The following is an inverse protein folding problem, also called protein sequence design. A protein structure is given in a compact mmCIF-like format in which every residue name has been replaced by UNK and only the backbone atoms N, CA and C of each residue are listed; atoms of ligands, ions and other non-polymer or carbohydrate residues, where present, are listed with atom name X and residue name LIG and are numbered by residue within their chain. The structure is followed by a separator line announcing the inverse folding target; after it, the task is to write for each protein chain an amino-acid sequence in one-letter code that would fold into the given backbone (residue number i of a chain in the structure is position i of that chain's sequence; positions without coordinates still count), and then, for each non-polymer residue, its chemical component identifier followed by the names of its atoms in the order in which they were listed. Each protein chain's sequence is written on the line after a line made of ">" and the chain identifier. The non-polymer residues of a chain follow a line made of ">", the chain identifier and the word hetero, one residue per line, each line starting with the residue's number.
data_IF_074860024735
#
_entry.id   IF_074860024735
#
_cell.length_a   1.000
_cell.length_b   1.000
_cell.length_c   1.000
_cell.angle_alpha   90.00
_cell.angle_beta   90.00
_cell.angle_gamma   90.00
#
_symmetry.space_group_name_H-M   'P 1'
#
loop_
_entity.id
_entity.type
_entity.pdbx_description
1 polymer ?
#
# COMPACT_ATOMS: atom_id res chain seq x y z
N UNK A 1 14.70 10.40 27.49
CA UNK A 1 12.83 10.68 27.27
C UNK A 1 12.70 10.34 26.04
N UNK A 2 12.06 9.03 25.83
CA UNK A 2 11.68 8.37 24.10
C UNK A 2 10.61 9.73 23.82
N UNK A 3 10.80 10.68 22.63
CA UNK A 3 9.59 11.47 21.98
C UNK A 3 8.33 10.22 22.04
N UNK A 4 7.33 10.94 22.42
CA UNK A 4 6.11 10.00 22.77
C UNK A 4 5.72 10.47 20.73
N UNK A 5 5.47 9.27 19.99
CA UNK A 5 5.43 8.75 18.75
C UNK A 5 3.60 8.79 17.84
N UNK A 6 3.13 9.76 17.80
CA UNK A 6 1.90 9.69 17.31
C UNK A 6 1.72 9.14 15.81
N UNK A 7 0.53 7.88 16.19
CA UNK A 7 0.81 7.00 14.72
C UNK A 7 -0.67 7.10 14.47
N UNK A 8 -0.71 7.16 13.11
CA UNK A 8 -2.07 6.97 12.58
C UNK A 8 -2.08 5.25 11.79
N UNK A 9 -3.39 4.99 11.99
CA UNK A 9 -3.25 3.34 11.45
C UNK A 9 -4.33 3.35 10.27
N UNK A 10 -4.41 2.81 9.33
CA UNK A 10 -5.33 3.20 8.06
C UNK A 10 -4.96 1.40 7.92
N UNK A 11 -6.20 0.85 7.19
CA UNK A 11 -6.25 -0.62 6.60
C UNK A 11 -7.90 -0.77 6.65
N UNK A 12 -8.69 -1.19 5.37
CA UNK A 12 -9.87 -1.85 5.30
C UNK A 12 -10.36 -2.74 6.52
N UNK A 13 -9.54 -3.62 7.30
CA UNK A 13 -9.99 -4.69 7.38
C UNK A 13 -10.35 -4.48 9.26
N UNK A 14 -11.14 -4.14 9.78
CA UNK A 14 -11.37 -4.30 11.63
C UNK A 14 -10.52 -4.89 12.44
N UNK A 15 -10.39 -6.22 12.11
CA UNK A 15 -9.57 -7.14 12.75
C UNK A 15 -7.98 -6.55 13.17
N UNK A 16 -7.60 -6.27 11.98
CA UNK A 16 -6.09 -5.65 11.47
C UNK A 16 -5.72 -4.38 12.32
N UNK A 17 -6.67 -3.05 12.22
CA UNK A 17 -6.60 -1.91 12.93
C UNK A 17 -7.02 -2.46 14.69
N UNK A 18 -8.22 -3.62 14.70
CA UNK A 18 -8.19 -3.75 16.38
C UNK A 18 -6.28 -4.34 16.99
N UNK A 19 -6.47 -4.89 16.16
CA UNK A 19 -4.71 -5.51 16.25
C UNK A 19 -3.19 -4.93 16.43
N UNK A 20 -3.38 -3.86 15.49
CA UNK A 20 -2.41 -2.99 15.63
C UNK A 20 -2.84 -1.96 17.01
N UNK A 21 -3.72 -1.32 17.17
CA UNK A 21 -4.24 -0.48 17.91
C UNK A 21 -3.78 -1.03 19.41
N UNK A 22 -4.40 -2.47 19.73
CA UNK A 22 -3.61 -3.12 21.31
C UNK A 22 -2.34 -3.36 21.52
N UNK A 23 -1.29 -3.49 20.18
CA UNK A 23 0.14 -3.57 20.25
C UNK A 23 0.63 -2.02 19.85
N UNK A 24 0.06 -0.98 19.65
CA UNK A 24 0.46 0.50 19.83
C UNK A 24 0.13 0.95 21.56
N UNK A 25 -0.80 0.06 21.83
CA UNK A 25 -1.52 0.65 23.62
C UNK A 25 -0.94 -0.52 24.50
N UNK A 26 0.28 -0.93 24.33
CA UNK A 26 1.25 -1.91 25.13
C UNK A 26 2.78 -1.02 25.17
N UNK A 27 2.67 -0.43 24.29
CA UNK A 27 3.84 0.39 23.81
C UNK A 27 4.23 2.08 24.51
N UNK A 28 4.64 2.10 25.87
CA UNK A 28 4.40 3.39 26.50
C UNK A 28 4.53 4.97 25.58
N UNK A 29 5.54 5.00 24.79
CA UNK A 29 6.07 6.19 23.78
C UNK A 29 5.06 5.75 22.68
N UNK A 30 4.18 4.85 22.08
CA UNK A 30 3.33 5.30 20.97
C UNK A 30 1.95 5.53 21.30
N UNK A 31 1.25 6.69 20.63
CA UNK A 31 -0.11 6.83 20.93
C UNK A 31 -0.45 7.32 19.78
N UNK A 32 -1.80 5.94 19.45
CA UNK A 32 -2.74 5.72 18.24
C UNK A 32 -3.46 7.37 18.35
N UNK A 33 -3.17 8.09 17.57
CA UNK A 33 -3.45 9.63 17.46
C UNK A 33 -5.08 9.39 16.29
N UNK A 34 -5.33 8.62 15.20
CA UNK A 34 -6.92 8.45 14.33
C UNK A 34 -6.09 7.00 13.70
N UNK A 35 -7.85 6.69 13.32
CA UNK A 35 -7.77 5.16 12.65
C UNK A 35 -8.45 5.43 11.13
N UNK A 36 -8.49 5.17 10.34
CA UNK A 36 -9.02 5.43 9.04
C UNK A 36 -9.37 3.84 8.57
N UNK A 37 -10.52 3.93 7.26
CA UNK A 37 -11.30 2.43 7.19
C UNK A 37 -11.22 2.69 5.31
N UNK A 38 -10.46 3.88 4.92
CA UNK A 38 -10.23 3.77 3.63
C UNK A 38 -9.67 5.05 3.15
N UNK A 39 -9.27 5.31 2.09
CA UNK A 39 -8.23 6.39 1.82
C UNK A 39 -9.04 8.12 2.23
N UNK A 40 -9.88 8.18 1.56
CA UNK A 40 -10.75 9.52 2.10
C UNK A 40 -10.71 9.85 4.02
N UNK A 41 -10.93 8.88 4.35
CA UNK A 41 -10.80 8.85 5.98
C UNK A 41 -9.48 9.03 6.07
N UNK A 42 -8.64 8.47 5.64
CA UNK A 42 -6.47 8.98 6.14
C UNK A 42 -6.89 10.41 5.54
N UNK A 43 -7.03 10.79 4.27
CA UNK A 43 -6.61 11.78 3.88
C UNK A 43 -7.15 13.19 5.20
N UNK A 44 -8.08 12.91 5.32
CA UNK A 44 -9.23 13.75 6.59
C UNK A 44 -8.44 13.63 7.80
N UNK A 45 -7.90 12.45 7.94
CA UNK A 45 -7.19 12.50 9.09
C UNK A 45 -5.95 13.10 9.08
N UNK A 46 -5.02 13.31 7.75
CA UNK A 46 -3.77 13.72 8.20
C UNK A 46 -4.23 15.47 7.89
N UNK A 47 -5.32 16.07 7.09
CA UNK A 47 -5.18 17.57 7.25
C UNK A 47 -5.85 17.93 8.84
N UNK A 48 -6.66 16.80 9.24
CA UNK A 48 -6.46 17.48 10.41
C UNK A 48 -5.85 17.17 11.95
N UNK A 49 -5.24 16.04 11.94
CA UNK A 49 -4.16 15.47 12.94
C UNK A 49 -3.14 15.28 12.57
N UNK A 50 -2.33 16.09 13.55
CA UNK A 50 -0.45 15.85 13.16
C UNK A 50 0.00 14.42 13.92
N UNK A 51 0.96 13.93 12.89
CA UNK A 51 1.16 12.79 12.80
C UNK A 51 2.36 12.44 12.85
N UNK A 52 3.55 11.35 13.47
CA UNK A 52 4.65 11.06 12.85
C UNK A 52 5.07 10.03 12.03
N UNK A 53 4.01 9.19 12.32
CA UNK A 53 4.08 7.59 11.45
C UNK A 53 2.65 7.27 10.80
N UNK A 54 2.63 7.05 10.02
CA UNK A 54 1.40 6.58 9.31
C UNK A 54 1.81 4.75 8.71
N UNK A 55 0.88 4.11 9.78
CA UNK A 55 1.05 2.75 9.32
C UNK A 55 -0.11 2.46 8.77
N UNK A 56 0.10 1.83 7.21
CA UNK A 56 -0.91 2.15 6.05
C UNK A 56 -1.22 0.66 5.65
N UNK A 57 -2.13 -0.12 5.18
CA UNK A 57 -1.89 -0.76 4.25
C UNK A 57 -2.41 -0.11 2.65
N UNK A 58 -1.60 -1.17 1.43
CA UNK A 58 -1.74 -0.66 0.12
C UNK A 58 -3.16 -1.13 -1.08
N UNK A 59 -3.96 -2.05 0.20
CA UNK A 59 -4.53 -2.82 -0.73
C UNK A 59 -6.33 -1.95 -0.30
N UNK A 60 -6.22 -0.65 0.24
CA UNK A 60 -7.54 -0.02 0.79
C UNK A 60 -8.40 0.20 -0.34
N UNK A 61 -9.74 0.05 -0.13
CA UNK A 61 -10.53 0.22 -1.09
C UNK A 61 -10.75 2.19 -0.97
N UNK A 62 -11.02 2.66 -2.72
CA UNK A 62 -11.52 4.29 -2.67
C UNK A 62 -12.65 4.43 -2.57
N UNK A 63 -13.30 5.02 -2.20
CA UNK A 63 -15.21 5.04 -2.56
C UNK A 63 -15.27 5.41 -3.62
N UNK A 64 -15.13 6.16 -4.43
CA UNK A 64 -15.00 6.42 -5.86
C UNK A 64 -14.26 5.54 -7.11
N UNK A 65 -13.29 4.70 -6.22
CA UNK A 65 -12.14 3.80 -7.20
C UNK A 65 -11.22 4.78 -8.16
N UNK A 66 -11.23 6.19 -7.98
CA UNK A 66 -10.45 7.02 -8.66
C UNK A 66 -8.94 6.83 -8.00
N UNK A 67 -8.89 6.71 -6.60
CA UNK A 67 -7.74 7.25 -5.99
C UNK A 67 -7.81 5.81 -5.48
N UNK A 68 -6.54 5.49 -5.05
CA UNK A 68 -5.37 4.12 -4.42
C UNK A 68 -4.83 4.42 -3.35
N UNK A 69 -4.78 3.78 -2.32
CA UNK A 69 -3.53 4.34 -1.31
C UNK A 69 -2.22 4.52 -1.86
N UNK A 70 -1.71 4.12 -2.84
CA UNK A 70 -0.54 4.47 -3.28
C UNK A 70 -0.34 5.63 -3.92
N UNK A 71 -1.58 6.62 -4.30
CA UNK A 71 -1.68 7.83 -4.83
C UNK A 71 -1.75 8.67 -3.37
N UNK A 72 -2.87 8.11 -2.60
CA UNK A 72 -2.33 8.65 -1.74
C UNK A 72 -0.72 8.76 -0.73
N UNK A 73 -0.44 7.75 -0.88
CA UNK A 73 1.14 8.08 -0.20
C UNK A 73 1.90 8.73 -0.94
N UNK A 74 1.81 8.85 -2.26
CA UNK A 74 2.61 9.83 -3.06
C UNK A 74 2.20 11.37 -2.88
N UNK A 75 0.67 11.70 -2.22
CA UNK A 75 0.57 13.48 -1.69
C UNK A 75 1.26 13.25 -0.57
N UNK A 76 0.63 11.94 0.41
CA UNK A 76 1.72 12.22 1.61
C UNK A 76 2.96 12.67 1.81
N UNK A 77 3.74 11.97 1.05
CA UNK A 77 5.67 11.71 0.51
C UNK A 77 5.66 13.12 0.07
N UNK A 78 5.16 13.83 -0.53
CA UNK A 78 5.19 15.36 -1.35
C UNK A 78 5.10 16.62 0.04
N UNK A 79 4.42 16.78 0.45
CA UNK A 79 3.66 17.72 1.29
C UNK A 79 5.17 17.60 2.43
N UNK A 80 5.68 18.75 3.33
CA UNK A 80 6.49 18.92 4.21
C UNK A 80 5.69 20.01 5.52
N UNK A 81 5.64 19.13 6.37
CA UNK A 81 5.99 18.32 7.22
C UNK A 81 5.67 16.92 7.12
N UNK A 82 6.29 16.26 6.40
CA UNK A 82 5.42 15.00 6.14
C UNK A 82 5.94 13.75 7.55
N UNK A 83 4.84 12.73 7.21
CA UNK A 83 5.17 11.83 8.67
C UNK A 83 5.81 11.12 7.65
N UNK A 84 5.99 9.44 8.59
CA UNK A 84 7.16 8.15 7.92
C UNK A 84 5.86 7.41 7.74
N UNK A 85 6.12 6.61 6.79
CA UNK A 85 5.26 6.24 5.67
C UNK A 85 5.59 4.78 6.12
N UNK A 86 5.17 3.53 7.07
CA UNK A 86 5.11 2.10 7.22
C UNK A 86 4.14 1.44 6.48
N UNK A 87 4.34 0.83 5.64
CA UNK A 87 3.18 0.10 4.55
C UNK A 87 3.34 -1.54 5.17
N UNK A 88 1.57 -1.73 5.62
CA UNK A 88 1.48 -3.02 6.00
C UNK A 88 0.81 -3.72 5.29
N UNK A 89 1.27 -5.08 5.55
CA UNK A 89 0.75 -5.54 3.83
C UNK A 89 0.79 -7.21 3.62
N UNK A 90 -0.23 -7.86 2.87
CA UNK A 90 -0.09 -8.88 2.24
C UNK A 90 0.53 -9.09 1.05
N UNK A 91 1.26 -8.01 0.40
CA UNK A 91 1.27 -8.08 -0.73
C UNK A 91 3.18 -8.47 -0.64
N UNK A 92 3.93 -9.74 -1.34
CA UNK A 92 4.57 -9.95 -1.42
C UNK A 92 5.65 -9.92 -2.93
N UNK A 93 4.98 -8.98 -3.87
CA UNK A 93 5.51 -9.25 -4.75
C UNK A 93 6.30 -8.50 -4.78
N UNK A 94 8.01 -8.57 -5.40
CA UNK A 94 8.87 -7.89 -5.24
C UNK A 94 8.45 -6.39 -6.17
N UNK A 95 7.93 -6.77 -7.17
CA UNK A 95 8.25 -5.45 -8.41
C UNK A 95 6.84 -4.58 -7.23
N UNK A 96 6.11 -4.83 -6.46
CA UNK A 96 4.61 -3.90 -6.09
C UNK A 96 5.71 -3.43 -4.78
N UNK A 97 6.52 -3.97 -4.12
CA UNK A 97 7.50 -3.72 -2.73
C UNK A 97 8.68 -2.73 -3.52
N UNK A 98 9.37 -2.68 -4.59
CA UNK A 98 10.58 -2.20 -5.12
C UNK A 98 9.87 -0.93 -5.43
N UNK A 99 8.14 -0.51 -6.39
CA UNK A 99 7.58 0.38 -6.31
C UNK A 99 7.56 1.09 -5.02
N UNK A 100 7.12 0.45 -3.78
CA UNK A 100 6.72 1.62 -2.65
C UNK A 100 8.32 2.04 -2.45
N UNK A 101 9.42 1.18 -2.66
CA UNK A 101 10.42 2.00 -1.70
C UNK A 101 10.74 3.28 -2.64
N UNK A 102 10.93 2.83 -4.08
CA UNK A 102 11.24 4.07 -4.87
C UNK A 102 10.38 5.17 -4.67
N UNK A 103 9.12 5.08 -4.24
CA UNK A 103 7.80 6.33 -3.82
C UNK A 103 8.77 6.77 -2.14
N UNK A 104 9.66 6.51 -1.89
CA UNK A 104 9.96 6.72 -1.03
C UNK A 104 9.35 6.65 0.58
N UNK A 105 8.53 4.84 0.45
CA UNK A 105 8.10 4.16 2.07
C UNK A 105 9.30 3.81 2.64
N UNK A 106 9.32 4.24 4.08
CA UNK A 106 10.37 4.09 5.07
C UNK A 106 10.47 2.92 5.34
N UNK A 107 9.30 2.30 5.55
CA UNK A 107 9.14 0.53 5.98
C UNK A 107 8.15 -0.15 5.51
N UNK A 108 8.12 -1.30 5.16
CA UNK A 108 7.31 -2.72 4.73
C UNK A 108 7.36 -3.71 5.50
N UNK A 109 6.32 -3.85 6.17
CA UNK A 109 5.88 -4.56 7.16
C UNK A 109 4.91 -6.24 6.50
N UNK A 110 5.41 -7.39 6.61
CA UNK A 110 4.21 -8.20 6.00
C UNK A 110 3.51 -8.62 7.16
N UNK A 111 2.28 -8.34 6.98
CA UNK A 111 0.85 -8.98 7.85
C UNK A 111 1.11 -10.08 9.01
N UNK A 112 1.62 -10.93 8.07
CA UNK A 112 2.32 -11.96 8.30
C UNK A 112 3.50 -12.25 9.27
N UNK A 113 4.10 -10.97 9.59
CA UNK A 113 5.25 -11.33 10.79
C UNK A 113 4.82 -11.12 11.93
N UNK A 114 5.65 -11.43 12.74
CA UNK A 114 5.35 -10.74 14.45
C UNK A 114 5.10 -9.33 14.79
N UNK A 115 4.18 -9.14 15.39
CA UNK A 115 3.97 -8.16 16.27
C UNK A 115 5.17 -7.05 16.25
N UNK A 116 5.78 -7.43 17.01
CA UNK A 116 6.98 -7.13 17.18
C UNK A 116 7.72 -6.47 16.15
N UNK A 117 7.94 -6.82 14.93
CA UNK A 117 7.84 -6.37 13.54
C UNK A 117 7.85 -4.60 12.94
N UNK A 118 6.30 -5.01 13.67
CA UNK A 118 5.72 -3.39 13.32
C UNK A 118 6.36 -2.62 14.52
N UNK A 119 6.47 -2.63 15.45
CA UNK A 119 7.06 -1.70 16.53
C UNK A 119 8.76 -1.41 16.12
N UNK A 120 9.64 -2.62 15.77
CA UNK A 120 10.60 -2.07 14.84
C UNK A 120 11.19 -1.25 13.85
N UNK A 121 9.56 -1.39 12.93
CA UNK A 121 9.75 -0.71 11.94
C UNK A 121 9.21 1.10 12.24
N UNK A 122 8.33 1.13 13.04
CA UNK A 122 8.45 2.52 13.30
C UNK A 122 9.47 2.87 13.99
N UNK A 123 9.99 2.34 15.04
CA UNK A 123 11.41 2.61 15.72
C UNK A 123 12.41 3.12 14.58
N UNK A 124 12.36 2.17 13.30
CA UNK A 124 13.73 2.36 12.76
C UNK A 124 13.04 3.80 11.49
N UNK A 125 12.07 3.75 11.86
CA UNK A 125 11.83 4.96 10.77
C UNK A 125 12.08 6.46 11.31
N UNK A 126 11.49 6.39 12.59
CA UNK A 126 11.39 7.42 13.19
C UNK A 126 12.83 7.50 13.63
N UNK A 127 14.27 6.78 13.69
CA UNK A 127 15.59 7.07 13.46
C UNK A 127 15.82 7.30 12.38
N UNK A 128 15.05 7.45 11.23
CA UNK A 128 15.74 8.05 9.90
C UNK A 128 16.51 6.62 9.12
N UNK A 129 16.16 5.57 9.11
CA UNK A 129 16.56 4.02 9.01
C UNK A 129 15.16 3.37 7.88
N UNK A 130 16.01 2.89 6.80
CA UNK A 130 14.56 2.05 6.42
C UNK A 130 14.19 0.43 7.52
N UNK A 131 13.33 -0.30 7.04
CA UNK A 131 13.07 -1.29 7.32
C UNK A 131 12.19 -2.37 6.58
N UNK A 132 12.57 -3.07 6.64
CA UNK A 132 11.79 -4.60 5.82
C UNK A 132 11.89 -5.68 6.21
N UNK A 133 10.83 -6.28 6.91
CA UNK A 133 10.41 -7.13 7.57
C UNK A 133 10.53 -8.54 7.14
N UNK A 134 10.72 -9.55 7.35
CA UNK A 134 11.77 -11.20 7.34
C UNK A 134 10.81 -11.62 6.03
N UNK A 135 9.71 -11.49 5.82
CA UNK A 135 8.88 -12.09 4.79
C UNK A 135 9.33 -11.11 3.73
N UNK A 136 9.07 -9.76 3.80
CA UNK A 136 9.54 -8.80 2.58
C UNK A 136 10.71 -9.27 2.48
N UNK A 137 11.66 -9.23 3.20
CA UNK A 137 12.88 -10.01 2.69
C UNK A 137 13.44 -11.00 1.98
N UNK A 138 12.53 -12.48 2.54
CA UNK A 138 12.42 -13.50 1.92
C UNK A 138 11.94 -13.21 0.50
N UNK A 139 11.16 -12.23 0.16
CA UNK A 139 10.35 -12.32 -1.34
C UNK A 139 11.54 -11.63 -2.00
N UNK A 140 12.20 -10.81 -2.20
CA UNK A 140 13.78 -9.66 -2.48
C UNK A 140 14.52 -11.50 -2.72
N UNK A 141 14.52 -11.66 -1.67
CA UNK A 141 16.17 -13.03 -2.11
C UNK A 141 15.13 -14.09 -3.23
N UNK A 142 14.43 -14.59 -2.78
CA UNK A 142 13.55 -15.53 -3.78
C UNK A 142 13.51 -15.59 -5.18
N UNK A 143 13.44 -13.72 -5.49
CA UNK A 143 13.20 -13.21 -7.17
C UNK A 143 14.64 -12.92 -7.34
N UNK A 144 15.49 -13.26 -6.51
CA UNK A 144 16.97 -13.46 -6.80
C UNK A 144 17.61 -12.06 -7.84
N UNK A 145 16.89 -10.79 -7.55
CA UNK A 145 17.24 -9.47 -7.36
C UNK A 145 16.23 -8.37 -7.17
N UNK A 146 17.53 -7.57 -6.42
CA UNK A 146 17.25 -6.16 -6.04
C UNK A 146 17.52 -5.14 -7.36
N UNK A 147 16.82 -6.11 -8.64
CA UNK A 147 17.05 -5.66 -9.70
C UNK A 147 15.86 -5.69 -10.38
N UNK A 148 14.83 -4.82 -10.03
CA UNK A 148 13.89 -4.42 -11.00
C UNK A 148 13.88 -3.19 -11.07
N UNK A 149 14.11 -2.08 -11.93
CA UNK A 149 14.78 -0.96 -12.12
C UNK A 149 13.64 -0.29 -12.47
N UNK A 150 12.55 -0.46 -12.58
CA UNK A 150 11.61 -0.22 -13.66
C UNK A 150 10.18 -0.53 -13.45
N UNK A 151 9.77 -1.20 -12.17
CA UNK A 151 8.16 -1.38 -11.87
C UNK A 151 7.77 -0.61 -11.02
N UNK A 152 6.49 -0.06 -12.01
CA UNK A 152 6.23 1.38 -11.08
C UNK A 152 4.68 0.93 -10.72
N UNK A 153 4.49 1.42 -9.44
CA UNK A 153 3.47 1.47 -9.01
C UNK A 153 2.20 1.84 -10.21
N UNK A 154 1.11 1.37 -9.95
CA UNK A 154 0.08 1.35 -10.69
C UNK A 154 -0.62 3.17 -10.69
N UNK A 155 -0.97 3.71 -11.54
CA UNK A 155 -1.67 4.75 -11.69
C UNK A 155 -3.08 4.78 -10.81
N UNK A 156 -3.49 5.53 -10.75
CA UNK A 156 -5.03 5.43 -9.86
C UNK A 156 -5.87 4.60 -10.91
N UNK A 157 -5.92 5.24 -12.67
CA UNK A 157 -6.46 4.97 -13.63
C UNK A 157 -6.14 3.53 -14.26
N UNK A 158 -4.89 3.29 -14.16
CA UNK A 158 -4.16 1.59 -14.28
C UNK A 158 -5.17 0.74 -13.17
N UNK A 159 -4.96 0.95 -11.54
CA UNK A 159 -5.63 0.69 -10.68
C UNK A 159 -7.05 0.41 -10.91
N UNK A 160 -7.86 0.95 -11.31
CA UNK A 160 -9.30 0.88 -11.44
C UNK A 160 -9.41 0.12 -12.58
N UNK A 161 -9.04 0.28 -13.95
CA UNK A 161 -8.78 -0.72 -14.63
C UNK A 161 -8.52 -2.29 -14.25
N UNK A 162 -7.38 -2.23 -13.73
CA UNK A 162 -7.13 -3.76 -13.24
C UNK A 162 -8.33 -4.38 -11.92
N UNK A 163 -8.58 -3.34 -11.19
CA UNK A 163 -9.51 -3.55 -10.73
C UNK A 163 -11.03 -4.65 -11.10
N UNK A 164 -11.29 -3.54 -11.82
CA UNK A 164 -12.90 -3.88 -12.55
C UNK A 164 -12.43 -5.33 -13.44
N UNK A 165 -11.48 -5.46 -14.60
CA UNK A 165 -10.65 -6.59 -15.00
C UNK A 165 -10.95 -7.87 -14.04
N UNK A 166 -10.50 -7.81 -13.09
CA UNK A 166 -10.48 -8.83 -12.27
C UNK A 166 -11.35 -9.65 -11.27
N UNK A 167 -12.29 -8.50 -11.68
CA UNK A 167 -13.48 -8.58 -11.01
C UNK A 167 -14.76 -9.56 -11.98
N UNK A 168 -13.71 -9.87 -13.22
CA UNK A 168 -14.45 -10.26 -14.35
C UNK A 168 -15.34 -9.46 -15.61
N UNK A 169 -15.26 -8.36 -15.39
CA UNK A 169 -15.83 -7.03 -15.97
C UNK A 169 -14.69 -7.02 -17.59
N UNK A 170 -15.39 -7.64 -18.67
CA UNK A 170 -14.61 -7.30 -20.23
C UNK A 170 -15.13 -6.08 -20.23
N UNK A 171 -13.41 -5.76 -21.59
CA UNK A 171 -13.19 -4.79 -21.85
C UNK A 171 -13.79 -3.72 -22.14
N UNK A 172 -14.86 -4.27 -23.07
CA UNK A 172 -15.88 -3.11 -23.67
C UNK A 172 -16.95 -2.39 -22.59
N UNK A 173 -17.30 -2.86 -21.24
CA UNK A 173 -18.01 -3.01 -19.81
C UNK A 173 -17.34 -1.93 -19.67
N UNK A 174 -16.28 -2.26 -19.18
CA UNK A 174 -15.28 -1.06 -18.48
C UNK A 174 -15.02 0.30 -19.29
N UNK A 175 -14.75 0.05 -20.62
CA UNK A 175 -14.84 0.79 -21.60
C UNK A 175 -16.32 2.09 -21.41
N UNK A 176 -17.09 1.02 -21.65
CA UNK A 176 -18.27 1.93 -20.94
C UNK A 176 -18.18 2.61 -20.47
N UNK A 177 -18.43 1.84 -19.22
CA UNK A 177 -18.30 2.36 -17.70
C UNK A 177 -17.41 3.44 -16.69
N UNK A 178 -16.32 3.59 -17.60
CA UNK A 178 -15.51 4.97 -17.18
C UNK A 178 -15.41 6.06 -18.86
N UNK A 179 -16.27 5.80 -19.25
CA UNK A 179 -16.47 6.67 -20.71
C UNK A 179 -15.54 6.74 -21.25
N UNK A 180 -14.69 5.49 -21.86
CA UNK A 180 -13.43 5.11 -22.08
C UNK A 180 -13.35 4.56 -23.60
N UNK A 181 -12.34 4.36 -24.55
CA UNK A 181 -12.48 3.78 -25.83
C UNK A 181 -12.13 2.27 -25.12
N UNK A 182 -12.55 1.30 -25.70
CA UNK A 182 -11.81 0.06 -25.14
C UNK A 182 -10.22 -0.36 -25.89
N UNK A 183 -9.94 0.42 -26.81
CA UNK A 183 -8.53 0.80 -26.81
C UNK A 183 -7.49 1.09 -25.60
N UNK A 184 -7.80 2.37 -25.11
CA UNK A 184 -7.72 3.02 -24.15
C UNK A 184 -7.25 2.27 -23.00
N UNK A 185 -8.58 1.42 -22.63
CA UNK A 185 -8.65 0.43 -21.32
C UNK A 185 -7.27 -0.68 -21.96
N UNK A 186 -7.40 -0.83 -22.98
CA UNK A 186 -6.57 -2.43 -22.90
C UNK A 186 -5.00 -2.22 -23.29
N UNK A 187 -4.51 -0.37 -23.57
CA UNK A 187 -3.28 0.09 -23.15
C UNK A 187 -3.30 0.00 -21.62
N UNK A 188 -4.22 0.53 -20.90
CA UNK A 188 -4.39 0.61 -19.30
C UNK A 188 -4.07 -0.59 -18.83
N UNK A 189 -4.87 -1.72 -19.24
CA UNK A 189 -4.63 -2.70 -18.44
C UNK A 189 -3.04 -3.41 -19.24
N UNK A 190 -2.55 -3.52 -20.08
CA UNK A 190 -1.09 -3.54 -20.33
C UNK A 190 -0.10 -2.73 -19.80
N UNK A 191 0.02 -1.17 -19.40
CA UNK A 191 0.46 -0.76 -18.70
C UNK A 191 0.71 -1.53 -17.39
N UNK A 192 -0.41 -1.54 -16.87
CA UNK A 192 -0.35 -2.36 -15.60
C UNK A 192 0.21 -3.40 -15.32
N UNK A 193 -0.04 -4.61 -16.47
CA UNK A 193 0.46 -5.43 -15.97
C UNK A 193 2.49 -5.71 -16.42
N UNK A 194 2.27 -4.55 -17.05
CA UNK A 194 3.79 -4.44 -17.32
C UNK A 194 4.68 -3.78 -16.15
N UNK A 195 4.09 -2.87 -15.19
CA UNK A 195 4.41 -2.04 -14.06
C UNK A 195 4.19 -3.47 -13.10
N UNK A 196 3.61 -4.65 -12.63
CA UNK A 196 3.33 -5.32 -12.13
C UNK A 196 4.29 -6.69 -12.62
N UNK A 197 4.73 -6.44 -13.89
CA UNK A 197 6.28 -8.09 -13.83
C UNK A 197 5.10 -8.70 -14.38
N UNK A 198 3.90 -8.81 -14.74
CA UNK A 198 2.93 -10.15 -15.28
C UNK A 198 3.16 -10.14 -16.58
N UNK A 199 3.20 -11.22 -17.60
CA UNK A 199 3.24 -11.44 -18.67
C UNK A 199 1.66 -12.19 -18.83
N UNK A 200 0.86 -12.75 -18.10
CA UNK A 200 -0.66 -13.34 -18.38
C UNK A 200 -1.61 -12.66 -17.65
N UNK A 201 -2.71 -12.67 -18.55
CA UNK A 201 -3.75 -12.69 -17.90
C UNK A 201 -4.53 -13.44 -16.72
N UNK A 202 -3.82 -15.06 -16.88
CA UNK A 202 -3.54 -15.89 -15.52
C UNK A 202 -2.98 -15.68 -13.95
N UNK A 203 -2.01 -15.03 -14.64
CA UNK A 203 -1.03 -13.83 -13.67
C UNK A 203 -1.35 -12.71 -13.38
N UNK A 204 -2.22 -12.33 -13.88
CA UNK A 204 -2.90 -11.18 -13.30
C UNK A 204 -4.07 -11.10 -12.13
N UNK A 205 -4.35 -12.24 -11.87
CA UNK A 205 -5.52 -12.86 -11.46
C UNK A 205 -5.49 -13.53 -10.18
N UNK A 206 -4.08 -14.70 -10.68
CA UNK A 206 -3.84 -14.71 -9.30
C UNK A 206 -2.92 -13.83 -8.52
N UNK A 207 -2.70 -12.77 -9.22
CA UNK A 207 -1.71 -11.61 -8.22
C UNK A 207 -3.30 -10.50 -7.95
N UNK A 208 -4.02 -10.96 -8.37
CA UNK A 208 -5.56 -10.00 -7.57
C UNK A 208 -5.88 -11.15 -6.07
N UNK A 209 -5.28 -11.96 -6.51
CA UNK A 209 -6.51 -13.16 -5.21
C UNK A 209 -5.47 -13.16 -4.54
N UNK A 210 -4.10 -13.00 -4.47
CA UNK A 210 -2.70 -12.91 -3.62
C UNK A 210 -3.28 -11.72 -2.75
N UNK A 211 -3.50 -10.60 -3.11
CA UNK A 211 -3.82 -9.28 -2.77
C UNK A 211 -5.21 -8.85 -2.23
N UNK A 212 -6.12 -10.53 -2.16
CA UNK A 212 -7.26 -9.99 -1.17
C UNK A 212 -8.65 -9.18 -2.17
N UNK A 213 -8.51 -9.01 -3.89
CA UNK A 213 -9.15 -8.62 -3.90
C UNK A 213 -10.20 -8.90 -5.31
N UNK A 214 -10.48 -10.37 -5.18
CA UNK A 214 -10.85 -11.56 -5.58
C UNK A 214 -11.04 -12.59 -4.60
#
# INVERSE_FOLDING_TARGET
>A
MNPNIRVIVADDHACVRFGVRQLLEAVPYLTLVGEATDVQSLAELLDTCCCDVVVSDIGMPDLDGLHNATSMLRRVLRDMPRPQIVVLTMICHPPTLSGLLQLGVAAIVDKRDTTDALVDAIDAVVAGHQYLSAYVRGAFDEAGALAYPRVGILSAREWHVFRLYVQGMPIQQIAARLDRSAKTISTQKRSAMRKLGLDSDAALIKYAHQIGLT
#
